data_IF_964793309142
#
_entry.id   IF_964793309142
#
_cell.length_a   1.000
_cell.length_b   1.000
_cell.length_c   1.000
_cell.angle_alpha   90.00
_cell.angle_beta   90.00
_cell.angle_gamma   90.00
#
_symmetry.space_group_name_H-M   'P 1'
#
loop_
_entity.id
_entity.type
_entity.pdbx_description
1 polymer ?
#
# COMPACT_ATOMS: atom_id res chain seq x y z
N UNK A 1 12.82 26.77 35.52
CA UNK A 1 13.58 25.88 34.93
C UNK A 1 13.33 26.01 33.36
N UNK A 2 13.97 27.26 32.68
CA UNK A 2 13.86 27.11 31.24
C UNK A 2 13.91 25.99 30.28
N UNK A 3 12.66 25.30 29.72
CA UNK A 3 12.88 24.64 28.58
C UNK A 3 13.23 25.22 27.22
N UNK A 4 14.60 24.80 26.85
CA UNK A 4 15.00 25.04 25.98
C UNK A 4 14.43 24.20 24.19
N UNK A 5 13.46 25.02 23.75
CA UNK A 5 12.50 24.57 22.74
C UNK A 5 13.52 24.60 21.35
N UNK A 6 14.35 23.10 21.25
CA UNK A 6 15.37 23.01 20.06
C UNK A 6 14.55 22.80 18.85
N UNK A 7 14.89 23.97 18.02
CA UNK A 7 14.44 23.84 16.61
C UNK A 7 14.52 22.39 15.84
N UNK A 8 13.52 21.62 15.58
CA UNK A 8 13.49 21.08 14.59
C UNK A 8 14.37 21.42 13.32
N UNK A 9 16.16 21.28 13.01
CA UNK A 9 16.39 21.39 11.54
C UNK A 9 16.01 20.42 10.78
N UNK A 10 14.88 20.39 10.31
CA UNK A 10 14.78 20.40 8.34
C UNK A 10 15.97 20.00 7.28
N UNK A 11 17.14 19.28 8.08
CA UNK A 11 18.08 19.15 7.17
C UNK A 11 17.51 18.82 5.60
N UNK A 12 17.27 19.17 4.60
CA UNK A 12 17.06 18.81 3.17
C UNK A 12 18.12 18.28 3.13
N UNK A 13 17.74 16.36 3.22
CA UNK A 13 18.69 15.73 2.20
C UNK A 13 19.38 16.28 0.69
N UNK A 14 18.54 16.79 0.09
CA UNK A 14 18.82 17.01 -1.09
C UNK A 14 20.34 17.50 -1.19
N UNK A 15 21.07 17.29 -2.40
CA UNK A 15 22.13 17.49 -3.38
C UNK A 15 22.31 18.63 -3.99
N UNK A 16 23.12 19.13 -3.56
CA UNK A 16 23.71 20.42 -4.58
C UNK A 16 24.42 19.36 -6.18
N UNK A 17 23.36 20.88 -7.15
CA UNK A 17 23.66 20.41 -8.79
C UNK A 17 25.05 19.76 -9.18
N UNK A 18 26.32 20.30 -8.41
CA UNK A 18 27.33 20.45 -8.67
C UNK A 18 28.35 18.52 -8.05
N UNK A 19 26.96 18.21 -6.93
CA UNK A 19 27.61 17.11 -6.05
C UNK A 19 26.79 15.92 -6.77
N UNK A 20 25.89 16.03 -7.78
CA UNK A 20 25.22 15.55 -8.41
C UNK A 20 25.49 15.35 -9.40
N UNK A 21 26.18 16.12 -10.10
CA UNK A 21 27.06 15.43 -11.49
C UNK A 21 28.41 15.36 -10.97
N UNK A 22 28.91 15.51 -9.75
CA UNK A 22 30.39 14.94 -9.64
C UNK A 22 30.26 13.28 -9.15
N UNK A 23 29.02 13.20 -8.49
CA UNK A 23 28.55 11.26 -8.05
C UNK A 23 28.23 10.81 -9.35
N UNK A 24 27.69 11.70 -10.67
CA UNK A 24 27.26 10.95 -11.75
C UNK A 24 25.79 10.57 -11.48
N UNK A 25 24.72 11.14 -10.62
CA UNK A 25 23.76 10.95 -10.39
C UNK A 25 22.81 11.51 -11.41
N UNK A 26 21.91 11.12 -12.26
CA UNK A 26 20.63 11.50 -12.83
C UNK A 26 19.53 12.45 -12.13
N UNK A 27 19.56 11.83 -11.06
CA UNK A 27 19.07 12.34 -10.04
C UNK A 27 19.00 12.57 -8.36
N UNK A 28 18.20 13.54 -8.17
CA UNK A 28 18.36 13.32 -6.33
C UNK A 28 18.09 12.02 -5.77
N UNK A 29 19.12 11.88 -4.93
CA UNK A 29 18.81 10.70 -4.15
C UNK A 29 17.68 10.85 -3.09
N UNK A 30 16.80 10.20 -2.97
CA UNK A 30 15.94 9.40 -1.63
C UNK A 30 15.08 10.61 -2.22
N UNK A 31 14.99 11.78 -3.44
CA UNK A 31 14.13 12.66 -3.95
C UNK A 31 12.95 11.60 -3.75
N UNK A 32 11.40 12.16 -3.01
CA UNK A 32 10.12 11.45 -2.75
C UNK A 32 9.80 10.89 -4.71
N UNK A 33 10.63 11.61 -5.71
CA UNK A 33 10.25 10.96 -7.20
C UNK A 33 11.31 9.33 -7.51
N UNK A 34 12.12 9.36 -6.55
CA UNK A 34 12.59 8.25 -6.47
C UNK A 34 12.09 7.05 -5.78
N UNK A 35 11.45 7.84 -4.83
CA UNK A 35 10.43 6.78 -4.16
C UNK A 35 8.75 6.40 -5.28
N UNK A 36 8.80 7.10 -6.26
CA UNK A 36 7.49 6.54 -6.91
C UNK A 36 7.67 5.44 -7.23
N UNK A 37 6.07 4.84 -7.97
CA UNK A 37 6.30 3.78 -8.51
C UNK A 37 7.00 3.46 -9.82
N UNK A 38 7.94 4.55 -10.24
CA UNK A 38 8.92 3.80 -11.75
C UNK A 38 10.12 3.38 -11.57
N UNK A 39 10.64 3.72 -9.99
CA UNK A 39 11.60 2.83 -9.66
C UNK A 39 11.68 2.18 -8.61
N UNK A 40 11.72 0.97 -9.10
CA UNK A 40 11.67 -0.63 -8.53
C UNK A 40 12.65 -0.89 -8.56
N UNK A 41 13.48 -1.61 -7.64
CA UNK A 41 14.83 -2.40 -7.66
C UNK A 41 14.13 -4.03 -7.97
N UNK A 42 13.94 -4.36 -9.17
CA UNK A 42 13.70 -5.88 -9.41
C UNK A 42 14.53 -6.56 -9.68
N UNK A 43 14.80 -7.38 -8.78
CA UNK A 43 16.19 -8.83 -8.63
C UNK A 43 14.96 -9.69 -8.95
N UNK A 44 15.54 -10.97 -9.06
CA UNK A 44 14.84 -12.38 -9.63
C UNK A 44 14.24 -13.02 -9.04
N UNK A 45 14.74 -12.69 -7.34
CA UNK A 45 14.26 -13.29 -6.13
C UNK A 45 12.63 -12.28 -5.94
N UNK A 46 12.49 -10.87 -5.97
CA UNK A 46 11.42 -9.95 -6.12
C UNK A 46 10.23 -10.44 -7.18
N UNK A 47 10.95 -10.85 -8.53
CA UNK A 47 10.00 -11.04 -9.27
C UNK A 47 9.27 -12.61 -9.00
N UNK A 48 10.21 -13.58 -8.45
CA UNK A 48 9.68 -14.58 -8.29
C UNK A 48 8.28 -14.69 -6.96
N UNK A 49 8.83 -13.63 -5.61
CA UNK A 49 8.06 -13.16 -5.00
C UNK A 49 6.75 -12.73 -5.34
N UNK A 50 6.82 -11.82 -6.53
CA UNK A 50 5.86 -11.26 -7.13
C UNK A 50 4.32 -12.09 -8.06
N UNK A 51 5.34 -13.09 -8.81
CA UNK A 51 4.66 -13.74 -9.35
C UNK A 51 3.61 -14.90 -8.68
N UNK A 52 4.42 -15.34 -7.41
CA UNK A 52 4.07 -15.90 -6.67
C UNK A 52 2.42 -15.26 -5.53
N UNK A 53 2.71 -14.09 -5.55
CA UNK A 53 1.62 -13.05 -4.79
C UNK A 53 0.29 -13.44 -5.94
N UNK A 54 0.75 -12.78 -6.89
CA UNK A 54 -0.59 -12.62 -8.26
C UNK A 54 -0.91 -14.14 -8.41
N UNK A 55 -0.05 -15.16 -8.19
CA UNK A 55 -0.67 -16.33 -7.92
C UNK A 55 -1.19 -16.88 -7.30
N UNK A 56 -1.67 -16.64 -6.06
CA UNK A 56 -1.99 -16.94 -4.94
C UNK A 56 -3.53 -16.18 -4.71
N UNK A 57 -3.22 -14.45 -5.60
CA UNK A 57 -4.39 -13.85 -5.38
C UNK A 57 -5.65 -14.47 -6.08
N UNK A 58 -4.86 -14.97 -7.31
CA UNK A 58 -5.70 -16.10 -8.41
C UNK A 58 -6.83 -16.91 -8.08
N UNK A 59 -5.76 -17.78 -7.37
CA UNK A 59 -6.08 -19.12 -7.22
C UNK A 59 -6.38 -19.96 -5.97
N UNK A 60 -6.49 -18.40 -4.60
CA UNK A 60 -6.61 -19.03 -3.48
C UNK A 60 -7.37 -17.93 -2.91
N UNK A 61 -8.10 -18.70 -1.74
CA UNK A 61 -9.53 -16.99 -0.89
C UNK A 61 -8.39 -17.03 0.86
N UNK A 62 -6.90 -17.11 0.48
CA UNK A 62 -6.29 -17.00 1.37
C UNK A 62 -6.20 -15.63 1.98
N UNK A 63 -5.88 -15.46 2.91
CA UNK A 63 -5.23 -14.34 4.02
C UNK A 63 -3.87 -14.22 4.12
N UNK A 64 -3.47 -13.30 3.38
CA UNK A 64 -1.66 -13.44 2.68
C UNK A 64 -0.99 -11.82 3.74
N UNK A 65 -0.53 -12.38 4.45
CA UNK A 65 0.43 -11.15 5.37
C UNK A 65 1.87 -11.27 4.61
N UNK A 66 2.39 -9.99 4.38
CA UNK A 66 3.62 -9.54 4.02
C UNK A 66 4.57 -9.23 5.29
N UNK A 67 5.45 -10.06 5.90
CA UNK A 67 6.37 -9.29 7.02
C UNK A 67 7.68 -8.90 6.48
N UNK A 68 8.82 -8.29 7.34
CA UNK A 68 10.31 -8.06 7.08
C UNK A 68 10.22 -6.93 7.77
N UNK A 69 11.64 -6.90 7.93
CA UNK A 69 12.35 -5.48 8.45
C UNK A 69 11.87 -4.07 7.93
N UNK A 70 11.70 -3.32 9.10
CA UNK A 70 11.87 -1.94 8.88
C UNK A 70 12.97 -1.71 7.69
N UNK A 71 11.93 -1.35 6.45
CA UNK A 71 13.24 -0.32 5.45
C UNK A 71 13.35 -1.56 4.11
N UNK A 72 12.82 -2.75 4.65
CA UNK A 72 12.89 -3.47 3.57
C UNK A 72 12.23 -3.77 1.95
N UNK A 73 11.62 -2.41 1.92
CA UNK A 73 10.49 -2.38 0.45
C UNK A 73 9.34 -3.15 0.27
N UNK A 74 8.87 -3.26 1.54
CA UNK A 74 7.38 -3.98 1.77
C UNK A 74 6.50 -2.47 0.92
N UNK A 75 6.41 -1.55 1.23
CA UNK A 75 5.61 -0.49 0.41
C UNK A 75 5.67 -0.31 -0.80
N UNK A 76 7.03 0.00 -1.47
CA UNK A 76 7.78 -0.62 -3.09
C UNK A 76 6.89 -1.73 -3.27
N UNK A 77 6.88 -2.72 -2.97
CA UNK A 77 6.36 -3.82 -3.36
C UNK A 77 5.00 -3.76 -3.10
N UNK A 78 4.26 -3.04 -2.39
CA UNK A 78 2.59 -3.19 -2.62
C UNK A 78 2.36 -2.14 -3.69
N UNK A 79 3.27 -0.67 -4.00
CA UNK A 79 2.84 0.21 -5.11
C UNK A 79 3.22 -0.61 -6.86
N UNK A 80 4.15 -1.59 -6.32
CA UNK A 80 4.58 -2.76 -7.37
C UNK A 80 3.17 -3.51 -7.55
N UNK A 81 2.28 -3.89 -6.88
CA UNK A 81 1.69 -5.26 -6.52
C UNK A 81 0.20 -4.79 -7.22
N UNK A 82 -0.11 -3.69 -6.51
CA UNK A 82 -1.04 -2.53 -6.97
C UNK A 82 -1.58 -1.98 -8.62
N UNK A 83 -0.25 -2.14 -8.58
CA UNK A 83 -0.33 -1.69 -10.74
C UNK A 83 -0.31 -2.63 -11.33
N UNK A 84 -0.36 -4.43 -10.80
CA UNK A 84 -0.46 -5.47 -11.79
C UNK A 84 -1.36 -5.77 -11.87
N UNK A 85 -1.99 -6.13 -13.14
CA UNK A 85 -3.27 -6.57 -14.27
C UNK A 85 -3.29 -8.09 -13.91
N UNK A 86 -4.29 -7.82 -12.58
CA UNK A 86 -4.54 -9.70 -12.47
C UNK A 86 -6.24 -9.94 -12.74
N UNK A 87 -5.98 -10.67 -13.83
CA UNK A 87 -7.40 -11.33 -14.48
C UNK A 87 -8.86 -11.32 -13.70
N UNK A 88 -9.47 -10.65 -14.06
CA UNK A 88 -10.86 -10.59 -13.49
C UNK A 88 -11.29 -10.16 -11.99
N UNK A 89 -10.22 -9.38 -11.20
CA UNK A 89 -9.69 -9.12 -10.30
C UNK A 89 -9.48 -7.72 -9.95
N UNK A 90 -10.91 -6.86 -8.95
CA UNK A 90 -10.62 -5.40 -8.96
C UNK A 90 -9.52 -5.21 -7.54
N UNK A 91 -8.40 -4.60 -7.36
CA UNK A 91 -7.67 -4.30 -6.57
C UNK A 91 -8.32 -3.02 -5.72
N UNK A 92 -8.80 -2.81 -4.48
CA UNK A 92 -8.91 -2.09 -3.53
C UNK A 92 -7.83 -1.69 -2.55
N UNK A 93 -6.92 -0.99 -2.92
CA UNK A 93 -5.52 -0.48 -1.98
C UNK A 93 -5.97 0.42 -0.87
N UNK A 94 -5.52 0.47 0.07
CA UNK A 94 -5.34 1.43 1.08
C UNK A 94 -4.60 1.31 1.81
N UNK A 95 -3.75 2.54 2.43
CA UNK A 95 -2.91 2.82 3.79
C UNK A 95 -3.46 2.90 4.43
N UNK A 96 -2.88 2.10 5.71
CA UNK A 96 -3.57 1.86 7.30
C UNK A 96 -3.25 2.98 8.00
N UNK A 97 -4.11 3.75 9.23
CA UNK A 97 -3.72 4.62 9.68
C UNK A 97 -4.28 4.11 11.21
N UNK A 98 -3.60 4.42 12.20
CA UNK A 98 -3.38 4.28 13.77
C UNK A 98 -4.60 4.34 14.10
N UNK A 99 -5.48 5.53 13.72
CA UNK A 99 -6.86 5.65 13.89
C UNK A 99 -7.89 5.33 13.21
N UNK A 100 -7.65 3.99 12.30
CA UNK A 100 -8.44 4.10 11.39
C UNK A 100 -9.12 2.01 12.29
N UNK A 101 -10.46 2.34 12.36
CA UNK A 101 -11.77 1.63 12.40
C UNK A 101 -11.92 0.83 11.16
N UNK A 102 -13.09 -0.17 11.47
CA UNK A 102 -13.55 -1.36 10.60
C UNK A 102 -14.40 -0.16 9.80
N UNK A 103 -14.83 0.67 10.54
CA UNK A 103 -16.19 1.77 9.46
C UNK A 103 -15.43 2.92 8.48
N UNK A 104 -14.08 2.78 9.01
CA UNK A 104 -12.99 3.84 7.74
C UNK A 104 -12.46 2.82 7.40
N UNK A 105 -12.05 1.82 7.22
CA UNK A 105 -11.94 0.67 6.13
C UNK A 105 -12.79 0.44 5.67
N UNK A 106 -13.91 0.40 5.19
CA UNK A 106 -15.15 0.12 4.95
C UNK A 106 -15.38 1.26 4.04
N UNK A 107 -15.46 2.70 4.36
CA UNK A 107 -16.02 3.97 3.85
C UNK A 107 -14.30 4.05 2.73
N UNK A 108 -13.30 3.44 3.10
CA UNK A 108 -11.52 3.86 1.98
C UNK A 108 -11.86 2.88 1.39
N UNK A 109 -12.59 1.71 1.20
CA UNK A 109 -13.07 0.48 0.16
C UNK A 109 -14.17 1.12 -0.71
N UNK A 110 -15.52 1.92 -0.66
CA UNK A 110 -16.47 2.51 -0.80
C UNK A 110 -15.54 3.53 -1.99
N UNK A 111 -14.69 4.28 -1.52
CA UNK A 111 -14.25 5.18 -2.54
C UNK A 111 -13.73 4.77 -3.23
N UNK A 112 -12.70 3.51 -3.15
CA UNK A 112 -12.20 3.06 -4.15
C UNK A 112 -13.18 2.01 -5.43
N UNK A 113 -14.34 1.92 -5.33
CA UNK A 113 -15.38 1.16 -6.18
C UNK A 113 -16.03 2.71 -6.62
N UNK A 114 -15.51 3.91 -6.25
CA UNK A 114 -16.03 5.02 -7.37
C UNK A 114 -17.30 5.44 -7.18
N UNK A 115 -18.01 4.99 -5.98
CA UNK A 115 -19.26 4.94 -5.51
C UNK A 115 -19.11 5.90 -4.40
N UNK A 116 -19.79 7.09 -4.31
CA UNK A 116 -19.87 8.46 -3.59
C UNK A 116 -19.54 8.96 -1.88
N UNK A 117 -18.89 7.94 -1.31
CA UNK A 117 -18.21 7.69 -0.19
C UNK A 117 -19.07 7.37 0.64
N UNK A 118 -20.31 6.63 0.44
CA UNK A 118 -21.47 5.58 1.36
C UNK A 118 -20.70 4.39 1.78
N UNK A 119 -20.63 4.50 2.89
CA UNK A 119 -20.42 3.08 3.37
C UNK A 119 -21.66 2.41 3.42
N UNK A 120 -22.70 2.65 3.16
CA UNK A 120 -24.12 2.16 3.60
C UNK A 120 -24.38 1.24 2.10
N UNK A 121 -23.56 1.25 1.15
CA UNK A 121 -23.57 0.89 -0.08
C UNK A 121 -22.68 -0.22 -1.15
N UNK A 122 -21.50 -0.09 0.27
CA UNK A 122 -20.94 -1.35 0.20
C UNK A 122 -21.10 -2.39 -0.03
N UNK A 123 -21.96 -3.19 0.74
CA UNK A 123 -22.37 -4.33 -0.06
C UNK A 123 -23.06 -4.81 -1.19
N UNK A 124 -23.58 -3.87 -1.56
CA UNK A 124 -24.17 -4.04 -3.21
C UNK A 124 -23.23 -3.72 -4.26
N UNK A 125 -22.15 -2.61 -3.96
CA UNK A 125 -21.59 -2.62 -4.91
C UNK A 125 -20.43 -4.05 -4.83
N UNK A 126 -19.87 -4.77 -3.38
CA UNK A 126 -19.50 -5.99 -3.89
C UNK A 126 -19.59 -7.11 -4.47
N UNK A 127 -21.88 -6.74 -4.31
CA UNK A 127 -22.64 -7.76 -4.97
C UNK A 127 -22.54 -7.45 -6.67
N UNK A 128 -22.46 -6.39 -7.28
CA UNK A 128 -22.13 -5.72 -8.48
C UNK A 128 -20.97 -6.29 -8.97
N UNK A 129 -19.67 -6.28 -8.67
CA UNK A 129 -18.39 -6.69 -8.90
C UNK A 129 -18.08 -8.17 -8.95
N UNK A 130 -18.93 -8.86 -8.10
CA UNK A 130 -19.65 -10.33 -8.22
C UNK A 130 -19.96 -10.52 -9.96
N UNK A 131 -20.95 -9.83 -10.06
CA UNK A 131 -22.12 -9.39 -11.59
C UNK A 131 -21.58 -9.72 -12.23
N UNK A 132 -20.48 -9.14 -12.48
CA UNK A 132 -19.24 -9.13 -13.59
C UNK A 132 -18.42 -9.74 -13.09
N UNK A 133 -18.54 -11.06 -12.78
CA UNK A 133 -17.00 -12.16 -12.42
C UNK A 133 -15.98 -11.12 -12.33
N UNK A 134 -16.24 -10.25 -11.37
CA UNK A 134 -14.65 -9.62 -10.74
C UNK A 134 -14.58 -9.78 -9.37
N UNK A 135 -13.57 -10.42 -9.09
CA UNK A 135 -13.14 -11.17 -7.60
C UNK A 135 -12.70 -9.59 -6.84
N UNK A 136 -13.24 -8.77 -5.96
CA UNK A 136 -12.44 -7.71 -4.80
C UNK A 136 -11.37 -8.16 -4.09
N UNK A 137 -10.06 -7.63 -4.06
CA UNK A 137 -8.86 -7.80 -3.52
C UNK A 137 -8.68 -6.67 -2.81
N UNK A 138 -9.02 -7.13 -1.64
CA UNK A 138 -8.79 -5.55 -0.50
C UNK A 138 -6.92 -6.11 -0.18
N UNK A 139 -6.46 -4.78 -0.76
CA UNK A 139 -4.64 -4.91 0.00
C UNK A 139 -4.70 -3.38 0.88
N UNK A 140 -3.96 -3.77 1.90
CA UNK A 140 -3.57 -3.04 3.40
C UNK A 140 -2.27 -2.65 3.37
N UNK A 141 -1.61 -1.71 2.86
CA UNK A 141 0.36 -1.34 3.16
C UNK A 141 -0.03 -0.71 4.71
N UNK A 142 0.92 -1.23 5.84
CA UNK A 142 1.07 -0.74 7.12
C UNK A 142 0.50 -0.92 7.99
N UNK A 143 -0.51 -2.34 8.10
CA UNK A 143 -1.45 -3.13 8.14
C UNK A 143 -1.52 -3.09 10.34
N UNK A 144 -0.17 -3.25 9.81
CA UNK A 144 0.39 -3.04 11.95
C UNK A 144 0.30 -1.75 12.30
N UNK A 145 -0.26 -0.81 12.02
CA UNK A 145 -0.54 0.04 12.63
C UNK A 145 -1.93 0.03 12.98
N UNK A 146 -2.65 -1.07 12.74
CA UNK A 146 -4.23 -1.17 12.97
C UNK A 146 -4.42 -1.43 14.33
N UNK A 147 -5.30 -1.32 15.41
CA UNK A 147 -5.44 -1.60 16.47
C UNK A 147 -5.55 -2.91 16.54
N UNK A 148 -5.65 -4.22 17.15
CA UNK A 148 -5.82 -5.97 17.30
C UNK A 148 -7.03 -5.63 17.42
N UNK A 149 -8.13 -4.98 17.46
CA UNK A 149 -9.41 -4.69 17.90
C UNK A 149 -10.31 -4.30 16.07
N UNK A 150 -9.26 -3.88 15.91
CA UNK A 150 -9.59 -3.51 14.31
C UNK A 150 -9.40 -4.94 13.42
N UNK A 151 -7.93 -5.55 13.29
CA UNK A 151 -7.41 -6.74 12.60
C UNK A 151 -8.42 -7.65 12.95
N UNK A 152 -8.66 -7.98 14.11
CA UNK A 152 -9.75 -8.71 14.35
C UNK A 152 -11.36 -8.93 13.81
N UNK A 153 -11.28 -7.48 13.41
CA UNK A 153 -13.04 -7.43 12.99
C UNK A 153 -12.83 -7.70 11.25
N UNK A 154 -11.49 -7.56 10.91
CA UNK A 154 -11.44 -7.71 9.57
C UNK A 154 -11.32 -8.91 9.57
N UNK A 155 -10.68 -9.92 9.70
CA UNK A 155 -10.04 -11.35 9.49
C UNK A 155 -11.34 -12.14 10.27
N UNK A 156 -12.91 -11.48 10.71
CA UNK A 156 -13.83 -11.99 10.80
C UNK A 156 -15.02 -11.45 9.78
N UNK A 157 -14.82 -10.68 8.89
CA UNK A 157 -15.65 -10.46 7.56
C UNK A 157 -15.59 -11.27 6.60
N UNK A 158 -16.22 -11.98 6.33
CA UNK A 158 -16.46 -13.34 5.48
C UNK A 158 -17.90 -12.76 4.86
#
# INVERSE_FOLDING_TARGET
MASKNIPHINLSSDLSTQTIEHLGLSKQPFASEILSDKSFFNTQALSKISDSLIHQVQFSELLLIIEGPHGSGKTSLFRQFIQSDISNTKILSMQAEATDTLVQIQQKMSIHLQDLGDANHLDENLKSLKMFDQTPLVVIDSAHVLSDTTLQKIFRYQ
#
